data_IF_135453725250
#
_entry.id   IF_135453725250
#
_cell.length_a   1.000
_cell.length_b   1.000
_cell.length_c   1.000
_cell.angle_alpha   90.00
_cell.angle_beta   90.00
_cell.angle_gamma   90.00
#
_symmetry.space_group_name_H-M   'P 1'
#
loop_
_entity.id
_entity.type
_entity.pdbx_description
1 polymer ?
#
# COMPACT_ATOMS: atom_id res chain seq x y z
N UNK A 1 8.56 11.92 -12.81
CA UNK A 1 8.65 10.15 -12.25
C UNK A 1 7.98 10.36 -10.80
N UNK A 2 6.57 10.18 -10.56
CA UNK A 2 5.80 9.96 -9.47
C UNK A 2 5.97 8.31 -9.49
N UNK A 3 7.23 7.46 -9.05
CA UNK A 3 6.89 5.97 -8.59
C UNK A 3 5.86 6.25 -7.36
N UNK A 4 5.33 5.45 -7.85
CA UNK A 4 4.20 4.25 -6.38
C UNK A 4 5.04 3.19 -5.81
N UNK A 5 4.95 2.59 -5.31
CA UNK A 5 5.88 1.63 -4.49
C UNK A 5 4.42 0.54 -4.31
N UNK A 6 4.90 -0.63 -4.79
CA UNK A 6 4.16 -1.92 -4.19
C UNK A 6 4.84 -2.47 -2.91
N UNK A 7 4.06 -3.36 -2.00
CA UNK A 7 4.57 -4.44 -0.77
C UNK A 7 3.38 -5.44 -1.55
N UNK A 8 4.28 -6.67 -2.35
CA UNK A 8 3.85 -7.90 -2.24
C UNK A 8 3.43 -9.10 -0.27
N UNK A 9 2.50 -8.93 -0.17
CA UNK A 9 2.30 -9.40 1.61
C UNK A 9 1.84 -10.89 1.13
N UNK A 10 1.50 -11.29 -0.42
CA UNK A 10 1.71 -12.54 -0.71
C UNK A 10 0.23 -13.40 -0.15
N UNK A 11 0.19 -14.53 0.16
CA UNK A 11 -1.94 -15.38 0.08
C UNK A 11 -1.99 -14.44 1.14
N UNK A 12 -3.19 -14.21 0.99
CA UNK A 12 -4.47 -13.70 1.83
C UNK A 12 -4.70 -14.09 2.35
N UNK A 13 -4.60 -15.42 3.44
CA UNK A 13 -4.93 -16.56 4.02
C UNK A 13 -3.95 -16.46 5.33
N UNK A 14 -2.56 -16.33 4.98
CA UNK A 14 -1.48 -16.42 5.53
C UNK A 14 -0.91 -14.69 6.32
N UNK A 15 -1.30 -13.82 5.33
CA UNK A 15 -1.00 -12.80 5.81
C UNK A 15 -1.94 -11.49 6.54
N UNK A 16 -2.55 -12.02 7.17
CA UNK A 16 -3.45 -11.62 8.16
C UNK A 16 -3.48 -10.70 9.31
N UNK A 17 -2.21 -11.10 9.66
CA UNK A 17 -1.02 -10.40 10.86
C UNK A 17 0.19 -9.47 10.17
N UNK A 18 0.32 -9.70 9.59
CA UNK A 18 1.67 -8.65 8.43
C UNK A 18 0.79 -7.49 7.91
N UNK A 19 -0.57 -7.92 7.45
CA UNK A 19 -1.42 -6.78 7.17
C UNK A 19 -1.91 -5.95 8.08
N UNK A 20 -2.12 -6.74 9.40
CA UNK A 20 -2.64 -5.58 10.93
C UNK A 20 -1.34 -4.93 11.24
N UNK A 21 -0.45 -5.62 10.77
CA UNK A 21 1.02 -4.74 11.67
C UNK A 21 1.36 -3.93 10.24
N UNK A 22 1.29 -4.21 9.34
CA UNK A 22 1.66 -3.23 8.00
C UNK A 22 0.71 -2.01 8.03
N UNK A 23 -0.30 -1.94 8.74
CA UNK A 23 -1.61 -1.09 8.79
C UNK A 23 -1.44 -0.12 9.64
N UNK A 24 -0.73 -0.45 10.24
CA UNK A 24 -0.42 0.07 11.38
C UNK A 24 0.90 0.82 11.69
N UNK A 25 1.74 0.80 11.05
CA UNK A 25 3.21 1.02 10.59
C UNK A 25 2.86 1.91 9.87
N UNK A 26 2.43 1.89 8.32
CA UNK A 26 1.83 3.34 7.50
C UNK A 26 1.33 4.11 8.41
N UNK A 27 0.40 3.88 9.40
CA UNK A 27 -0.75 5.02 9.67
C UNK A 27 0.20 5.49 10.76
N UNK A 28 1.33 4.75 11.08
CA UNK A 28 2.32 5.67 12.09
C UNK A 28 3.13 6.37 11.74
N UNK A 29 3.61 6.16 10.53
CA UNK A 29 4.84 6.70 9.38
C UNK A 29 3.81 7.94 8.85
N UNK A 30 2.37 7.74 8.96
CA UNK A 30 1.69 9.11 8.32
C UNK A 30 1.53 9.86 9.48
N UNK A 31 0.89 9.45 10.48
CA UNK A 31 1.08 10.39 11.36
C UNK A 31 2.41 11.31 12.26
N UNK A 32 3.55 10.72 11.87
CA UNK A 32 4.99 11.18 12.26
C UNK A 32 5.22 12.37 11.05
N UNK A 33 4.50 11.87 9.50
CA UNK A 33 5.10 12.89 8.89
C UNK A 33 4.05 14.08 8.80
N UNK A 34 3.24 14.21 9.56
CA UNK A 34 2.49 15.69 9.98
C UNK A 34 1.22 15.62 9.38
N UNK A 35 0.50 14.41 8.95
CA UNK A 35 -0.87 13.59 8.10
C UNK A 35 -0.75 14.42 6.48
N UNK A 36 0.07 14.58 5.85
CA UNK A 36 0.42 15.16 4.29
C UNK A 36 -0.84 14.62 3.54
N UNK A 37 -1.57 15.14 2.96
CA UNK A 37 -2.80 15.02 2.02
C UNK A 37 -2.47 13.45 0.87
N UNK A 38 -0.93 14.14 0.19
CA UNK A 38 -0.02 13.21 -0.38
C UNK A 38 0.27 11.80 0.12
N UNK A 39 0.11 11.57 1.28
CA UNK A 39 0.18 10.35 1.36
C UNK A 39 -0.68 9.47 2.27
N UNK A 40 -0.71 8.50 1.32
CA UNK A 40 -1.80 7.22 1.10
C UNK A 40 -1.18 5.72 0.64
N UNK A 41 -1.99 4.99 1.87
CA UNK A 41 -1.81 3.17 1.08
C UNK A 41 -3.25 2.84 0.35
N UNK A 42 -2.88 2.34 -0.02
CA UNK A 42 -4.40 1.21 -0.95
C UNK A 42 -3.81 -0.39 -1.02
N UNK A 43 -5.05 -0.66 -0.78
CA UNK A 43 -4.84 -2.20 -1.11
C UNK A 43 -5.40 -2.77 -2.23
N UNK A 44 -4.99 -4.19 -2.83
CA UNK A 44 -5.74 -4.66 -3.86
C UNK A 44 -5.58 -6.48 -3.22
N UNK A 45 -6.73 -7.21 -3.70
CA UNK A 45 -6.64 -8.44 -3.51
C UNK A 45 -6.48 -8.52 -4.95
N UNK A 46 -5.58 -9.62 -5.46
CA UNK A 46 -5.49 -9.78 -7.02
C UNK A 46 -5.28 -11.46 -6.52
N UNK A 47 -6.73 -12.08 -7.33
CA UNK A 47 -7.18 -13.06 -7.32
C UNK A 47 -6.13 -13.66 -8.53
N UNK A 48 -5.62 -14.57 -7.99
CA UNK A 48 -5.00 -15.18 -9.32
C UNK A 48 -5.65 -16.82 -9.93
N UNK A 49 -5.11 -16.59 -11.12
CA UNK A 49 -5.98 -18.15 -12.09
C UNK A 49 -6.02 -18.55 -11.24
N UNK A 50 -4.85 -19.66 -10.40
CA UNK A 50 -4.86 -20.48 -9.30
C UNK A 50 -5.51 -20.04 -8.29
N UNK A 51 -6.65 -20.97 -7.10
CA UNK A 51 -7.12 -20.08 -6.26
C UNK A 51 -6.52 -19.45 -4.83
N UNK A 52 -5.20 -18.94 -5.17
CA UNK A 52 -4.26 -18.33 -4.19
C UNK A 52 -5.09 -16.58 -4.90
N UNK A 53 -5.41 -16.02 -3.42
CA UNK A 53 -5.66 -14.56 -3.71
C UNK A 53 -4.39 -13.98 -2.73
N UNK A 54 -4.05 -13.12 -3.54
CA UNK A 54 -2.77 -11.91 -3.03
C UNK A 54 -3.23 -11.10 -2.76
N UNK A 55 -2.61 -10.31 -1.89
CA UNK A 55 -2.87 -8.92 -1.67
C UNK A 55 -1.91 -8.26 -2.04
N UNK A 56 -1.58 -7.15 -2.46
CA UNK A 56 -0.52 -6.13 -2.85
C UNK A 56 -1.40 -4.67 -2.41
N UNK A 57 0.28 -4.18 -1.27
CA UNK A 57 -0.33 -3.00 -0.82
C UNK A 57 0.35 -1.86 -2.12
N UNK A 58 -0.15 -0.94 -2.50
CA UNK A 58 0.35 -0.10 -3.04
C UNK A 58 0.85 1.24 -2.05
N UNK A 59 1.80 2.30 -1.90
CA UNK A 59 1.95 3.54 -1.49
C UNK A 59 2.51 4.71 -2.53
N UNK A 60 1.85 5.39 -2.04
CA UNK A 60 1.68 6.84 -2.50
C UNK A 60 3.56 7.16 -2.36
N UNK A 61 4.14 7.93 -3.70
CA UNK A 61 5.34 8.61 -3.62
C UNK A 61 5.90 9.04 -2.17
N UNK A 62 5.13 9.65 -1.25
CA UNK A 62 5.26 10.47 -0.31
C UNK A 62 5.95 9.16 1.00
N UNK A 63 5.47 8.30 0.93
CA UNK A 63 6.40 7.09 1.35
C UNK A 63 7.64 6.42 1.07
N UNK A 64 8.13 7.15 0.11
CA UNK A 64 9.30 6.73 -0.94
C UNK A 64 10.67 6.94 0.47
N UNK A 65 10.51 7.98 1.14
CA UNK A 65 11.53 7.68 2.79
C UNK A 65 11.39 6.35 3.25
N UNK A 66 10.95 5.63 3.64
CA UNK A 66 10.14 4.44 4.27
C UNK A 66 10.22 3.15 3.26
N UNK A 67 10.10 3.30 1.82
CA UNK A 67 9.77 2.07 0.84
C UNK A 67 10.94 1.43 0.95
N UNK A 68 12.30 1.86 1.37
CA UNK A 68 13.54 0.84 1.96
C UNK A 68 13.11 -0.30 3.24
N UNK A 69 12.37 0.51 3.92
CA UNK A 69 12.06 -0.06 5.16
C UNK A 69 11.34 -1.36 4.93
N UNK A 70 10.31 -0.58 4.46
CA UNK A 70 8.91 -1.23 4.15
C UNK A 70 8.87 -2.63 2.79
N UNK A 71 10.44 -2.56 2.59
CA UNK A 71 10.37 -3.80 1.38
C UNK A 71 9.67 -3.74 -0.13
N UNK A 72 9.35 -2.06 -0.46
CA UNK A 72 8.36 -1.67 -0.89
C UNK A 72 9.39 -1.59 -2.38
N UNK A 73 8.62 -2.41 -3.48
CA UNK A 73 9.56 -2.16 -4.60
C UNK A 73 8.95 -1.07 -5.50
N UNK A 74 9.76 -0.14 -6.16
CA UNK A 74 9.10 0.67 -7.46
C UNK A 74 8.27 0.36 -8.18
N UNK A 75 6.77 0.85 -8.34
CA UNK A 75 6.11 0.66 -9.23
C UNK A 75 5.35 1.75 -10.08
N UNK A 76 4.70 1.20 -11.51
CA UNK A 76 3.77 2.23 -12.31
C UNK A 76 2.92 2.57 -11.30
N UNK A 77 2.18 3.93 -11.14
CA UNK A 77 0.59 4.07 -10.72
C UNK A 77 -0.18 2.70 -10.76
N UNK A 78 -0.71 2.32 -10.11
CA UNK A 78 -1.69 1.50 -9.68
C UNK A 78 -3.23 2.05 -10.37
N UNK A 79 -3.92 1.31 -11.13
CA UNK A 79 -4.76 1.36 -11.38
C UNK A 79 -6.35 1.46 -10.09
N UNK A 80 -7.14 2.58 -9.89
CA UNK A 80 -7.75 2.88 -9.25
C UNK A 80 -9.02 1.89 -9.09
N UNK A 81 -9.07 0.78 -10.00
CA UNK A 81 -10.21 -0.50 -10.24
C UNK A 81 -9.70 -1.23 -9.34
N UNK A 82 -10.82 -1.47 -8.23
CA UNK A 82 -10.10 -2.49 -7.39
C UNK A 82 -9.39 -2.20 -6.04
N UNK A 83 -9.07 -0.45 -5.73
CA UNK A 83 -7.70 -0.41 -5.21
C UNK A 83 -8.74 -0.02 -3.64
N UNK A 84 -8.21 -0.85 -2.77
CA UNK A 84 -9.04 -0.14 -1.66
C UNK A 84 -8.26 0.61 -0.33
N UNK A 85 -8.75 1.54 0.46
CA UNK A 85 -7.72 2.33 1.54
C UNK A 85 -7.74 1.71 2.39
N UNK A 86 -6.41 1.65 2.65
CA UNK A 86 -5.15 1.07 3.69
C UNK A 86 -5.28 1.45 4.89
N UNK A 87 -4.18 2.58 4.69
CA UNK A 87 -3.86 4.00 5.52
C UNK A 87 -3.26 4.96 4.96
N UNK A 88 -3.40 5.75 5.67
CA UNK A 88 -2.62 7.56 5.43
C UNK A 88 -4.26 8.14 5.11
N UNK A 89 -3.98 9.13 3.79
CA UNK A 89 -4.82 10.61 3.80
C UNK A 89 -6.32 9.78 3.04
N UNK A 90 -7.70 9.73 2.84
CA UNK A 90 -8.30 10.22 1.81
C UNK A 90 -8.56 10.66 0.84
N UNK A 91 -7.64 11.60 0.91
CA UNK A 91 -8.05 12.74 -0.19
C UNK A 91 -7.18 12.71 -1.37
N UNK A 92 -6.15 11.83 -1.56
CA UNK A 92 -5.25 11.42 -2.44
C UNK A 92 -6.72 10.61 -3.44
N UNK A 93 -6.76 11.32 -4.39
CA UNK A 93 -7.51 10.68 -5.59
C UNK A 93 -6.75 9.64 -6.13
N UNK A 94 -6.37 8.33 -6.99
CA UNK A 94 -5.62 7.92 -7.72
C UNK A 94 -6.80 8.43 -9.11
N UNK A 95 -6.29 8.99 -10.24
CA UNK A 95 -6.67 9.34 -11.48
C UNK A 95 -6.05 8.89 -12.69
#
# INVERSE_FOLDING_TARGET
MHNWFAIRLGDALLAGPDFDDLQLELTEIYEQAGKPADMAAFYRHETSASLFCSVSVYLSPAFSAHAEALYATPCPTPESFGLTFFAGSTDLEIN
#
